data_IF_086463862608
#
_entry.id   IF_086463862608
#
_cell.length_a   1.000
_cell.length_b   1.000
_cell.length_c   1.000
_cell.angle_alpha   90.00
_cell.angle_beta   90.00
_cell.angle_gamma   90.00
#
_symmetry.space_group_name_H-M   'P 1'
#
loop_
_entity.id
_entity.type
_entity.pdbx_description
1 polymer ?
#
# COMPACT_ATOMS: atom_id res chain seq x y z
N UNK A 1 4.56 -4.99 16.54
CA UNK A 1 3.31 -6.10 15.58
C UNK A 1 4.25 -6.52 13.73
N UNK A 2 4.06 -7.66 14.18
CA UNK A 2 4.25 -8.14 12.51
C UNK A 2 3.21 -7.69 11.79
N UNK A 3 3.48 -6.99 10.03
CA UNK A 3 2.08 -6.98 9.23
C UNK A 3 1.70 -7.96 8.75
N UNK A 4 2.15 -9.45 8.62
CA UNK A 4 1.20 -10.15 8.67
C UNK A 4 0.10 -10.62 9.88
N UNK A 5 0.98 -10.57 11.11
CA UNK A 5 -0.18 -10.71 12.38
C UNK A 5 -1.55 -9.57 12.45
N UNK A 6 -1.17 -8.22 11.81
CA UNK A 6 -2.20 -7.60 11.99
C UNK A 6 -3.04 -7.28 10.67
N UNK A 7 -2.27 -7.93 9.29
CA UNK A 7 -3.66 -8.12 8.12
C UNK A 7 -4.38 -9.73 8.61
N UNK A 8 -3.25 -10.68 9.35
CA UNK A 8 -4.62 -11.92 9.66
C UNK A 8 -5.92 -11.47 10.81
N UNK A 9 -5.22 -10.26 11.83
CA UNK A 9 -6.37 -9.63 12.84
C UNK A 9 -7.63 -9.29 12.28
N UNK A 10 -7.17 -8.57 11.26
CA UNK A 10 -8.07 -7.47 10.30
C UNK A 10 -8.93 -8.92 9.70
N UNK A 11 -8.70 -9.74 8.80
CA UNK A 11 -9.20 -10.72 8.05
C UNK A 11 -10.09 -11.61 8.67
N UNK A 12 -9.44 -12.29 10.05
CA UNK A 12 -10.27 -12.65 11.24
C UNK A 12 -11.30 -12.20 11.55
N UNK A 13 -11.60 -10.38 11.87
CA UNK A 13 -12.26 -9.65 12.42
C UNK A 13 -13.20 -9.50 11.43
N UNK A 14 -12.84 -8.81 10.01
CA UNK A 14 -13.66 -7.81 8.81
C UNK A 14 -13.70 -8.67 7.30
N UNK A 15 -13.28 -10.31 7.52
CA UNK A 15 -13.49 -11.09 6.34
C UNK A 15 -12.72 -10.77 5.52
N UNK A 16 -11.63 -9.26 5.02
CA UNK A 16 -10.91 -8.68 3.97
C UNK A 16 -10.07 -7.94 4.80
N UNK A 17 -9.23 -7.50 4.12
CA UNK A 17 -8.15 -6.28 4.25
C UNK A 17 -8.25 -5.80 2.65
N UNK A 18 -8.46 -4.61 3.08
CA UNK A 18 -8.41 -3.62 1.83
C UNK A 18 -6.93 -2.56 1.84
N UNK A 19 -6.01 -2.81 0.55
CA UNK A 19 -5.23 -2.24 0.79
C UNK A 19 -4.80 -1.36 -0.68
N UNK A 20 -4.43 0.14 0.00
CA UNK A 20 -3.94 0.96 -1.43
C UNK A 20 -2.86 1.01 -1.89
N UNK A 21 -2.84 0.30 -3.27
CA UNK A 21 -0.87 1.24 -3.78
C UNK A 21 -1.11 2.39 -3.64
N UNK A 22 0.10 3.07 -3.61
CA UNK A 22 0.86 4.44 -4.40
C UNK A 22 2.16 3.91 -4.42
N UNK A 23 2.27 4.72 -5.98
CA UNK A 23 3.17 4.26 -7.10
C UNK A 23 3.52 5.93 -6.85
N UNK A 24 5.29 5.25 -6.35
CA UNK A 24 6.04 6.86 -5.79
C UNK A 24 7.04 7.65 -6.95
N UNK A 25 6.48 6.87 -8.35
CA UNK A 25 7.19 8.04 -9.31
C UNK A 25 5.98 8.63 -9.83
N UNK A 26 4.30 8.32 -9.71
CA UNK A 26 3.37 9.27 -10.24
C UNK A 26 3.18 10.72 -9.63
N UNK A 27 3.64 10.67 -8.17
CA UNK A 27 3.11 12.09 -7.92
C UNK A 27 4.30 12.34 -6.73
N UNK A 28 4.40 13.83 -6.04
CA UNK A 28 4.77 14.21 -5.26
C UNK A 28 5.19 13.70 -3.93
N UNK A 29 6.24 13.48 -3.10
CA UNK A 29 6.04 13.34 -1.33
C UNK A 29 5.11 13.77 -0.81
N UNK A 30 4.80 14.83 -1.13
CA UNK A 30 3.45 15.67 0.13
C UNK A 30 2.02 15.02 -0.92
N UNK A 31 2.08 14.85 -1.88
CA UNK A 31 0.69 14.14 -2.33
C UNK A 31 0.50 12.67 -1.97
N UNK A 32 1.85 11.84 -2.13
CA UNK A 32 1.29 10.55 -1.61
C UNK A 32 0.98 10.64 0.04
N UNK A 33 1.34 11.63 0.86
CA UNK A 33 1.37 11.63 2.44
C UNK A 33 -0.43 12.19 2.22
N UNK A 34 -1.05 13.16 1.37
CA UNK A 34 -2.31 13.31 1.48
C UNK A 34 -2.89 12.15 1.14
N UNK A 35 -2.80 11.95 -0.29
CA UNK A 35 -3.57 10.38 -0.09
C UNK A 35 -3.33 9.23 0.09
N UNK A 36 -2.46 9.04 1.36
CA UNK A 36 -2.34 7.98 2.49
C UNK A 36 -3.15 8.46 3.59
N UNK A 37 -3.42 9.83 3.57
CA UNK A 37 -3.98 10.17 4.78
C UNK A 37 -5.72 10.43 4.44
N UNK A 38 -6.06 10.56 3.33
CA UNK A 38 -7.48 10.14 2.44
C UNK A 38 -7.85 8.28 2.61
N UNK A 39 -6.94 7.69 1.84
CA UNK A 39 -7.26 6.19 1.88
C UNK A 39 -7.29 5.68 3.52
N UNK A 40 -6.39 6.26 4.49
CA UNK A 40 -6.81 5.95 5.93
C UNK A 40 -8.33 6.12 5.95
N UNK A 41 -8.26 7.11 5.91
CA UNK A 41 -9.88 8.08 6.45
C UNK A 41 -11.38 6.92 6.04
N UNK A 42 -10.74 6.82 4.58
CA UNK A 42 -11.86 5.58 3.74
C UNK A 42 -11.40 4.45 4.28
N UNK A 43 -10.91 3.98 5.14
CA UNK A 43 -11.20 3.12 5.57
C UNK A 43 -9.96 1.54 5.04
N UNK A 44 -9.10 2.03 4.82
CA UNK A 44 -7.69 1.44 4.08
C UNK A 44 -7.21 0.58 5.79
N UNK A 45 -6.95 -0.67 5.36
CA UNK A 45 -6.12 -1.24 6.34
C UNK A 45 -4.55 -1.04 6.10
N UNK A 46 -3.92 -1.19 5.08
CA UNK A 46 -2.73 -0.93 4.95
C UNK A 46 -2.74 -0.10 3.35
N UNK A 47 -1.48 0.74 3.31
CA UNK A 47 -0.97 1.13 2.37
C UNK A 47 0.54 0.43 1.47
N UNK A 48 0.70 0.37 0.59
CA UNK A 48 1.51 -0.71 -0.31
C UNK A 48 2.06 0.44 -1.47
N UNK A 49 3.50 0.67 -1.13
CA UNK A 49 4.43 1.34 -2.08
C UNK A 49 5.09 0.13 -2.99
N UNK A 50 4.94 1.01 -4.43
CA UNK A 50 5.37 0.23 -5.56
C UNK A 50 4.48 0.65 -6.50
N UNK A 51 5.26 -0.33 -8.08
CA UNK A 51 4.27 0.01 -9.32
C UNK A 51 5.43 0.79 -10.27
N UNK A 52 6.16 1.46 -9.95
CA UNK A 52 7.18 2.20 -10.36
C UNK A 52 8.48 1.77 -10.51
N UNK A 53 8.53 0.45 -10.68
CA UNK A 53 9.43 -0.13 -10.71
C UNK A 53 9.46 -0.61 -12.53
N UNK A 54 10.41 0.26 -13.00
CA UNK A 54 10.36 0.34 -14.98
C UNK A 54 10.52 -1.17 -15.22
N UNK A 55 9.54 -2.37 -15.65
CA UNK A 55 9.66 -3.27 -15.93
C UNK A 55 10.26 -3.53 -17.05
N UNK A 56 11.59 -3.08 -17.06
CA UNK A 56 13.34 -2.74 -18.33
C UNK A 56 14.10 -3.95 -17.71
N UNK A 57 13.73 -4.90 -18.39
CA UNK A 57 14.58 -6.30 -17.34
C UNK A 57 16.19 -5.64 -17.72
N UNK A 58 16.95 -5.66 -16.54
CA UNK A 58 18.56 -5.71 -16.37
C UNK A 58 18.92 -6.56 -15.21
N UNK A 59 18.11 -6.74 -14.94
CA UNK A 59 18.39 -7.38 -12.79
C UNK A 59 17.33 -8.47 -12.88
N UNK A 60 16.73 -8.89 -13.86
CA UNK A 60 16.13 -10.68 -13.87
C UNK A 60 16.86 -11.16 -14.42
N UNK A 61 18.35 -10.83 -14.90
CA UNK A 61 19.32 -12.57 -15.13
C UNK A 61 20.27 -12.62 -13.80
#
# INVERSE_FOLDING_TARGET
>A
MKVEKHLNEIIEKDGVAHLTLIDPDSQTVDKSAEIAADATAGGTDAIMIGGSVGAGGSQLD
#
